data_IF_916397359246
#
_entry.id   IF_916397359246
#
_cell.length_a   1.000
_cell.length_b   1.000
_cell.length_c   1.000
_cell.angle_alpha   90.00
_cell.angle_beta   90.00
_cell.angle_gamma   90.00
#
_symmetry.space_group_name_H-M   'P 1'
#
loop_
_entity.id
_entity.type
_entity.pdbx_description
1 polymer ?
#
# COMPACT_ATOMS: atom_id res chain seq x y z
N UNK A 1 19.33 -17.05 -39.90
CA UNK A 1 18.68 -15.91 -39.59
C UNK A 1 17.45 -15.55 -40.62
N UNK A 2 15.95 -15.61 -39.78
CA UNK A 2 15.06 -14.85 -40.26
C UNK A 2 14.81 -13.82 -39.30
N UNK A 3 14.36 -13.02 -39.88
CA UNK A 3 13.30 -11.91 -39.22
C UNK A 3 12.24 -11.21 -39.44
N UNK A 4 11.34 -12.18 -38.22
CA UNK A 4 9.86 -11.28 -38.17
C UNK A 4 9.85 -10.34 -37.04
N UNK A 5 9.36 -9.13 -37.25
CA UNK A 5 9.04 -8.30 -36.02
C UNK A 5 8.07 -7.92 -36.46
N UNK A 6 7.05 -8.09 -35.39
CA UNK A 6 5.79 -7.55 -35.27
C UNK A 6 5.37 -6.65 -34.20
N UNK A 7 4.63 -5.86 -33.96
CA UNK A 7 4.26 -4.40 -33.24
C UNK A 7 3.36 -4.85 -31.85
N UNK A 8 4.68 -3.62 -31.08
CA UNK A 8 4.40 -3.42 -29.79
C UNK A 8 3.41 -2.35 -29.82
N UNK A 9 1.95 -2.77 -29.13
CA UNK A 9 1.39 -1.30 -28.84
C UNK A 9 1.73 -0.32 -27.59
N UNK A 10 1.00 0.87 -27.66
CA UNK A 10 1.98 2.18 -26.50
C UNK A 10 1.43 1.82 -25.07
N UNK A 11 1.85 1.52 -24.10
CA UNK A 11 1.32 1.71 -22.85
C UNK A 11 0.73 3.12 -22.30
N UNK A 12 -0.20 3.28 -22.66
CA UNK A 12 -1.12 4.49 -22.03
C UNK A 12 -0.50 5.00 -20.65
N UNK A 13 0.13 5.27 -19.66
CA UNK A 13 0.22 6.23 -18.19
C UNK A 13 -0.93 6.55 -17.71
N UNK A 14 -2.28 6.28 -17.89
CA UNK A 14 -3.13 6.85 -16.98
C UNK A 14 -2.83 6.36 -15.22
N UNK A 15 -2.82 8.05 -14.61
CA UNK A 15 -2.75 7.95 -12.90
C UNK A 15 -3.82 7.92 -12.75
N UNK A 16 -3.38 7.10 -11.36
CA UNK A 16 -5.11 7.28 -10.26
C UNK A 16 -5.47 8.95 -9.71
N UNK A 17 -6.73 8.92 -9.83
CA UNK A 17 -6.83 10.32 -9.28
C UNK A 17 -7.20 9.78 -7.47
N UNK A 18 -6.76 10.87 -6.63
CA UNK A 18 -7.05 10.28 -5.35
C UNK A 18 -8.51 11.13 -4.47
N UNK A 19 -9.47 10.07 -4.03
CA UNK A 19 -10.97 10.80 -3.89
C UNK A 19 -10.97 11.93 -2.36
N UNK A 20 -9.89 12.71 -2.04
CA UNK A 20 -9.83 14.02 -1.08
C UNK A 20 -9.57 14.87 -1.08
N UNK A 21 -10.36 15.69 -2.24
CA UNK A 21 -10.51 17.05 -2.34
C UNK A 21 -11.16 18.04 -3.28
N UNK A 22 -12.89 18.16 -2.97
CA UNK A 22 -13.68 18.91 -3.56
C UNK A 22 -14.32 20.18 -2.20
N UNK A 23 -13.73 21.46 -2.39
CA UNK A 23 -14.35 22.47 -1.82
C UNK A 23 -14.08 23.73 -2.20
N UNK A 24 -14.77 24.23 -3.28
CA UNK A 24 -14.52 25.54 -3.89
C UNK A 24 -15.82 26.54 -3.43
N UNK A 25 -14.89 27.61 -2.68
CA UNK A 25 -15.07 28.88 -2.42
C UNK A 25 -15.27 29.93 -3.92
N UNK A 26 -16.58 30.56 -3.94
CA UNK A 26 -16.58 31.61 -5.19
C UNK A 26 -15.84 32.60 -4.86
N UNK A 27 -14.76 33.31 -5.33
CA UNK A 27 -14.24 34.49 -5.42
C UNK A 27 -15.33 36.37 -6.03
N UNK A 28 -14.94 36.96 -5.25
CA UNK A 28 -15.27 38.56 -5.90
C UNK A 28 -14.57 38.92 -6.49
N UNK A 29 -15.58 39.53 -7.52
CA UNK A 29 -14.73 40.72 -7.88
C UNK A 29 -15.60 41.73 -9.11
N UNK A 30 -16.63 42.88 -8.46
CA UNK A 30 -16.50 43.79 -10.10
C UNK A 30 -17.86 44.14 -10.51
N UNK A 31 -18.65 44.28 -10.57
CA UNK A 31 -19.36 45.21 -11.79
C UNK A 31 -20.30 46.40 -10.63
N UNK A 32 -20.15 47.66 -11.65
CA UNK A 32 -20.78 48.75 -11.28
C UNK A 32 -22.07 49.08 -12.33
N UNK A 33 -23.04 49.92 -11.85
CA UNK A 33 -23.99 50.96 -12.06
C UNK A 33 -25.21 51.37 -11.68
N UNK A 34 -25.37 52.30 -11.05
CA UNK A 34 -26.50 53.58 -11.40
C UNK A 34 -27.55 53.18 -11.37
N UNK A 35 -28.43 53.49 -9.90
CA UNK A 35 -30.14 53.23 -9.74
C UNK A 35 -30.10 53.94 -8.02
N UNK A 36 -30.87 55.21 -8.17
CA UNK A 36 -31.31 56.09 -6.95
C UNK A 36 -32.59 56.45 -7.26
N UNK A 37 -33.52 57.06 -6.57
CA UNK A 37 -33.71 56.14 -5.35
C UNK A 37 -35.22 55.91 -4.72
N UNK A 38 -35.31 56.27 -3.20
CA UNK A 38 -35.90 57.12 -2.63
C UNK A 38 -36.15 56.58 -0.92
N UNK A 39 -35.98 57.39 -0.12
CA UNK A 39 -36.85 58.12 1.13
C UNK A 39 -36.55 56.72 1.99
N UNK A 40 -35.87 56.31 3.12
CA UNK A 40 -36.45 55.96 4.41
C UNK A 40 -35.87 57.34 5.11
N UNK A 41 -37.46 57.51 6.30
CA UNK A 41 -37.24 58.60 7.42
C UNK A 41 -36.43 58.30 8.25
N UNK A 42 -36.21 59.69 8.75
CA UNK A 42 -35.76 59.46 10.29
C UNK A 42 -36.00 60.82 11.13
N UNK A 43 -35.66 60.93 12.33
CA UNK A 43 -35.67 62.06 13.26
C UNK A 43 -37.10 62.71 13.16
N UNK A 44 -37.31 63.15 14.18
CA UNK A 44 -37.97 64.39 14.87
C UNK A 44 -37.02 64.27 16.25
N UNK A 45 -37.03 65.75 17.06
CA UNK A 45 -38.48 66.19 17.61
C UNK A 45 -38.55 67.34 17.28
N UNK A 46 -39.94 68.12 17.56
CA UNK A 46 -39.23 69.16 18.95
C UNK A 46 -40.80 69.56 19.21
N UNK A 47 -40.62 70.64 20.38
CA UNK A 47 -42.29 71.21 20.90
C UNK A 47 -42.51 72.44 20.87
N UNK A 48 -43.65 72.74 21.62
CA UNK A 48 -43.98 74.00 21.85
C UNK A 48 -45.34 74.34 21.14
N UNK A 49 -46.70 74.28 22.52
CA UNK A 49 -47.65 75.43 22.33
C UNK A 49 -47.99 76.36 21.57
N UNK A 50 -49.46 76.96 22.43
CA UNK A 50 -50.37 77.91 21.50
C UNK A 50 -51.81 77.15 21.17
N UNK A 51 -53.25 77.93 22.39
CA UNK A 51 -54.10 78.84 22.35
C UNK A 51 -55.26 77.83 21.63
N UNK A 52 -55.84 78.07 22.79
CA UNK A 52 -57.90 77.87 22.30
C UNK A 52 -58.35 79.32 22.09
N UNK A 53 -58.91 80.00 21.19
CA UNK A 53 -59.92 80.55 20.72
C UNK A 53 -60.56 80.44 19.19
N UNK A 54 -62.31 80.37 19.50
CA UNK A 54 -63.06 81.23 18.68
C UNK A 54 -63.02 82.06 17.55
N UNK A 55 -63.06 82.05 16.37
CA UNK A 55 -64.72 83.20 16.75
C UNK A 55 -65.85 83.07 15.38
N UNK A 56 -66.68 83.42 16.27
CA UNK A 56 -67.98 84.51 15.03
C UNK A 56 -68.97 83.73 14.89
N UNK A 57 -70.35 84.32 15.73
CA UNK A 57 -70.62 86.03 15.36
C UNK A 57 -71.95 86.51 14.17
N UNK A 58 -72.77 86.89 14.27
CA UNK A 58 -73.88 87.65 15.38
C UNK A 58 -74.94 88.16 14.70
N UNK A 59 -75.79 89.07 15.56
CA UNK A 59 -76.93 90.04 14.71
C UNK A 59 -78.10 89.78 15.09
N UNK A 60 -78.51 91.27 15.29
CA UNK A 60 -79.40 91.31 16.59
C UNK A 60 -81.02 91.93 15.87
N UNK A 61 -81.68 92.87 16.12
CA UNK A 61 -83.42 93.45 16.93
C UNK A 61 -84.21 93.76 16.14
N UNK A 62 -85.75 94.44 16.30
CA UNK A 62 -85.94 95.73 16.35
C UNK A 62 -86.73 95.44 18.00
N UNK A 63 -87.89 96.90 18.44
CA UNK A 63 -88.32 96.90 19.64
C UNK A 63 -89.76 97.44 18.99
N UNK A 64 -90.50 97.54 20.10
CA UNK A 64 -91.43 98.51 20.56
C UNK A 64 -92.74 98.52 19.78
N UNK A 65 -94.30 98.99 20.45
CA UNK A 65 -94.65 100.14 21.21
C UNK A 65 -95.91 99.65 21.81
N UNK A 66 -96.78 100.51 22.69
CA UNK A 66 -96.78 101.56 22.86
C UNK A 66 -97.07 101.53 24.82
N UNK A 67 -97.87 102.10 25.87
CA UNK A 67 -98.71 103.20 25.98
C UNK A 67 -98.80 103.77 27.11
N UNK A 68 -99.73 105.15 27.32
CA UNK A 68 -99.59 105.81 28.95
C UNK A 68 -100.75 106.22 28.72
N UNK A 69 -100.84 107.41 29.73
CA UNK A 69 -100.75 107.80 31.29
C UNK A 69 -102.08 109.03 31.63
N UNK A 70 -102.07 109.10 33.11
CA UNK A 70 -102.74 110.87 33.60
C UNK A 70 -101.83 110.92 35.15
N UNK A 71 -101.73 112.40 34.89
CA UNK A 71 -101.33 113.45 36.33
C UNK A 71 -103.20 114.37 35.98
N UNK A 72 -103.77 115.19 37.24
CA UNK A 72 -103.34 115.63 37.93
C UNK A 72 -104.58 116.19 38.78
N UNK A 73 -104.14 116.77 40.35
CA UNK A 73 -103.76 117.62 40.68
C UNK A 73 -104.19 118.62 41.21
N UNK A 74 -104.42 119.10 42.30
CA UNK A 74 -105.06 120.50 43.45
C UNK A 74 -105.65 120.20 44.47
N UNK A 75 -105.13 121.50 45.00
CA UNK A 75 -105.62 121.43 46.31
C UNK A 75 -105.91 122.95 46.53
N UNK A 76 -107.37 123.42 47.70
CA UNK A 76 -106.80 124.41 48.87
C UNK A 76 -108.11 125.03 49.54
N UNK A 77 -108.41 124.78 50.93
CA UNK A 77 -108.83 125.74 51.79
C UNK A 77 -110.93 126.07 52.09
N UNK A 78 -110.93 126.38 53.19
CA UNK A 78 -111.86 126.49 54.01
C UNK A 78 -112.45 128.46 54.05
N UNK A 79 -113.08 129.04 55.02
CA UNK A 79 -114.05 128.59 55.57
C UNK A 79 -115.78 129.25 56.18
N UNK A 80 -115.91 129.02 57.03
CA UNK A 80 -117.34 129.17 57.56
C UNK A 80 -117.70 130.93 57.53
N UNK A 81 -118.44 131.61 58.26
CA UNK A 81 -119.60 131.36 59.24
C UNK A 81 -120.79 132.32 59.26
N UNK A 82 -121.20 132.53 60.30
CA UNK A 82 -122.31 133.39 60.38
C UNK A 82 -123.48 133.93 59.82
N UNK A 83 -124.66 134.33 59.71
CA UNK A 83 -125.65 134.72 60.43
C UNK A 83 -125.54 136.23 60.70
N UNK A 84 -126.57 136.84 60.13
CA UNK A 84 -128.04 137.81 61.34
C UNK A 84 -128.97 138.13 60.31
N UNK A 85 -130.00 138.83 61.56
CA UNK A 85 -131.06 139.58 60.87
C UNK A 85 -131.44 140.24 59.47
N UNK A 86 -132.72 139.59 59.20
CA UNK A 86 -133.51 140.12 58.46
C UNK A 86 -135.17 140.06 58.96
N UNK A 87 -135.75 141.39 58.58
CA UNK A 87 -137.20 141.65 58.94
C UNK A 87 -138.00 140.37 58.60
N UNK A 88 -139.43 140.65 58.78
CA UNK A 88 -140.62 139.69 58.64
C UNK A 88 -140.86 139.00 57.04
N UNK A 89 -140.13 139.66 55.63
CA UNK A 89 -139.72 139.22 54.64
C UNK A 89 -139.08 137.54 54.63
N UNK A 90 -138.52 137.63 55.62
CA UNK A 90 -137.45 136.77 55.92
C UNK A 90 -138.15 135.33 56.14
N UNK A 91 -139.32 134.86 56.82
CA UNK A 91 -140.16 133.98 57.08
C UNK A 91 -140.37 133.03 56.16
N UNK A 92 -141.27 134.16 55.04
CA UNK A 92 -141.35 133.54 53.55
C UNK A 92 -140.28 132.92 52.46
N UNK A 93 -139.44 133.43 52.56
CA UNK A 93 -137.87 133.08 52.26
C UNK A 93 -137.35 131.76 52.34
N UNK A 94 -137.54 131.92 53.86
CA UNK A 94 -137.07 130.61 54.71
C UNK A 94 -138.22 129.25 54.08
N UNK A 95 -139.52 129.78 54.28
CA UNK A 95 -140.40 128.77 53.66
C UNK A 95 -139.91 127.80 52.21
N UNK A 96 -139.82 128.95 51.47
CA UNK A 96 -138.99 128.37 50.33
C UNK A 96 -137.89 127.82 49.74
N UNK A 97 -136.93 127.91 50.66
CA UNK A 97 -135.35 127.91 51.04
C UNK A 97 -135.22 126.38 51.48
N UNK A 98 -136.42 125.81 52.98
CA UNK A 98 -136.52 124.44 53.11
C UNK A 98 -137.18 123.50 52.32
N UNK A 99 -137.97 123.92 51.26
CA UNK A 99 -138.29 122.99 50.44
C UNK A 99 -137.12 122.97 49.29
N UNK A 100 -136.48 124.08 48.65
CA UNK A 100 -135.33 123.82 48.03
C UNK A 100 -133.94 122.82 48.76
N UNK A 101 -134.27 122.77 50.29
CA UNK A 101 -133.31 121.87 50.34
C UNK A 101 -133.64 120.35 50.43
N UNK A 102 -135.05 120.19 50.50
CA UNK A 102 -135.59 118.97 50.35
C UNK A 102 -135.36 118.27 49.03
N UNK A 103 -135.21 119.30 47.49
CA UNK A 103 -134.51 119.16 46.99
C UNK A 103 -133.31 118.53 46.53
N UNK A 104 -132.30 119.30 47.07
CA UNK A 104 -131.24 119.01 46.85
C UNK A 104 -130.57 117.99 47.55
N UNK A 105 -131.37 117.52 48.66
CA UNK A 105 -130.87 116.40 49.54
C UNK A 105 -131.02 114.90 48.67
N UNK A 106 -133.07 114.85 47.71
CA UNK A 106 -132.83 114.14 46.54
C UNK A 106 -131.96 114.22 45.40
N UNK A 107 -131.31 115.37 45.41
CA UNK A 107 -130.46 115.02 43.91
C UNK A 107 -128.92 114.86 44.44
N UNK A 108 -128.96 114.60 45.73
CA UNK A 108 -127.58 113.98 46.00
C UNK A 108 -127.44 112.56 46.55
N UNK A 109 -128.60 112.18 46.72
CA UNK A 109 -129.19 110.52 47.34
C UNK A 109 -128.79 109.78 45.60
N UNK A 110 -129.55 110.70 44.67
CA UNK A 110 -129.60 110.14 43.12
C UNK A 110 -128.44 110.27 42.50
N UNK A 111 -127.11 111.14 42.71
CA UNK A 111 -125.79 110.92 42.11
C UNK A 111 -124.81 109.85 42.85
N UNK A 112 -125.48 109.64 44.32
CA UNK A 112 -124.81 108.82 45.04
C UNK A 112 -124.94 107.32 44.04
N UNK A 113 -126.64 106.86 44.51
CA UNK A 113 -127.20 105.82 43.78
C UNK A 113 -126.48 105.43 42.16
N UNK A 114 -126.14 106.20 41.27
CA UNK A 114 -125.27 106.91 40.14
C UNK A 114 -123.98 106.56 39.94
N UNK A 115 -123.34 107.14 41.37
CA UNK A 115 -121.55 106.66 41.60
C UNK A 115 -121.80 104.77 41.67
N UNK A 116 -122.31 104.74 42.78
CA UNK A 116 -121.98 102.66 43.32
C UNK A 116 -122.95 102.41 41.68
N UNK A 117 -123.79 102.54 40.80
CA UNK A 117 -124.00 101.75 39.86
C UNK A 117 -123.00 102.02 38.21
N UNK A 118 -122.12 102.88 38.43
CA UNK A 118 -120.77 102.89 37.88
C UNK A 118 -119.93 102.23 37.65
N UNK A 119 -119.48 101.94 39.43
CA UNK A 119 -118.32 101.45 39.77
C UNK A 119 -118.38 100.08 39.54
N UNK A 120 -120.00 99.23 40.09
CA UNK A 120 -120.45 97.61 39.93
C UNK A 120 -120.34 97.26 38.15
N UNK A 121 -120.53 98.55 37.59
CA UNK A 121 -120.01 98.20 36.06
C UNK A 121 -119.08 98.11 35.45
N UNK A 122 -117.91 99.18 35.59
CA UNK A 122 -116.62 98.96 35.93
C UNK A 122 -115.55 97.51 36.48
N UNK A 123 -116.14 97.19 37.66
CA UNK A 123 -116.25 95.92 38.21
C UNK A 123 -115.95 94.44 37.32
N UNK A 124 -117.92 94.59 36.69
CA UNK A 124 -117.86 93.32 35.98
C UNK A 124 -117.23 93.60 34.37
N UNK A 125 -116.58 94.63 33.69
CA UNK A 125 -116.09 95.22 32.33
C UNK A 125 -114.12 94.22 32.49
N UNK A 126 -114.26 94.21 33.83
CA UNK A 126 -112.37 94.37 33.84
C UNK A 126 -112.51 92.47 34.57
N UNK A 127 -113.30 91.85 34.54
CA UNK A 127 -113.52 90.61 34.82
C UNK A 127 -112.97 89.52 33.94
N UNK A 128 -112.06 88.57 34.30
CA UNK A 128 -111.61 87.78 32.95
C UNK A 128 -112.33 86.68 32.89
N UNK A 129 -112.07 86.28 32.08
CA UNK A 129 -113.66 85.40 31.22
C UNK A 129 -112.87 83.88 32.04
N UNK A 130 -114.00 83.26 32.77
CA UNK A 130 -113.93 82.18 33.40
C UNK A 130 -113.09 80.82 32.12
N UNK A 131 -112.43 80.37 32.46
CA UNK A 131 -112.25 79.04 31.95
C UNK A 131 -113.58 77.98 31.20
N UNK A 132 -113.58 77.74 30.25
CA UNK A 132 -114.34 76.38 30.04
C UNK A 132 -114.11 75.29 30.68
N UNK A 133 -115.02 74.08 31.70
CA UNK A 133 -114.33 73.06 31.93
C UNK A 133 -114.66 72.19 31.24
N UNK A 134 -115.25 72.00 29.90
CA UNK A 134 -114.96 71.63 28.70
C UNK A 134 -113.48 71.47 28.49
N UNK A 135 -112.78 73.00 28.16
CA UNK A 135 -111.49 73.22 27.57
C UNK A 135 -110.30 72.55 28.67
N UNK A 136 -111.01 72.70 29.74
CA UNK A 136 -110.34 72.19 30.97
C UNK A 136 -110.11 70.81 30.89
N UNK A 137 -110.89 69.76 30.90
CA UNK A 137 -111.08 68.39 30.80
C UNK A 137 -110.27 67.90 29.58
N UNK A 138 -110.86 68.37 28.40
CA UNK A 138 -109.86 67.95 26.95
C UNK A 138 -108.10 68.74 27.70
N UNK A 139 -107.67 69.54 28.06
CA UNK A 139 -105.70 69.92 28.66
C UNK A 139 -105.86 68.51 29.17
N UNK A 140 -106.75 68.36 30.33
CA UNK A 140 -106.32 67.07 31.42
C UNK A 140 -106.30 65.61 30.39
N UNK A 141 -106.85 65.58 29.40
CA UNK A 141 -107.05 64.53 28.48
C UNK A 141 -106.23 64.30 27.33
N UNK A 142 -105.28 65.08 26.86
CA UNK A 142 -104.35 65.73 26.56
C UNK A 142 -103.33 65.32 27.37
N UNK A 143 -102.59 66.07 27.64
CA UNK A 143 -102.19 66.03 29.03
C UNK A 143 -101.78 64.59 29.31
N UNK A 144 -102.89 64.49 29.41
CA UNK A 144 -102.53 62.36 29.88
C UNK A 144 -102.48 61.57 28.74
N UNK A 145 -102.80 62.06 27.71
CA UNK A 145 -102.43 61.54 26.64
C UNK A 145 -100.74 61.37 25.92
N UNK A 146 -99.94 63.23 26.09
CA UNK A 146 -99.25 63.44 26.13
C UNK A 146 -98.32 62.47 26.73
N UNK A 147 -98.14 62.26 28.38
CA UNK A 147 -97.51 62.02 29.59
C UNK A 147 -97.74 60.33 28.69
N UNK A 148 -98.88 59.65 28.21
CA UNK A 148 -98.63 58.06 28.25
C UNK A 148 -97.59 58.21 26.61
N UNK A 149 -97.41 59.00 25.53
CA UNK A 149 -96.85 58.98 24.83
C UNK A 149 -95.20 58.92 25.09
N UNK A 150 -94.87 60.25 25.49
CA UNK A 150 -93.93 60.79 26.62
C UNK A 150 -93.13 58.93 26.73
N UNK A 151 -93.77 58.22 27.69
CA UNK A 151 -93.53 57.21 28.90
C UNK A 151 -93.06 56.63 27.52
N UNK A 152 -93.74 56.17 26.61
CA UNK A 152 -93.27 54.98 25.23
C UNK A 152 -92.24 55.75 24.28
N UNK A 153 -92.11 56.96 24.60
CA UNK A 153 -91.04 57.38 23.51
C UNK A 153 -89.87 56.83 24.29
N UNK A 154 -89.92 57.20 26.05
CA UNK A 154 -88.27 56.96 26.22
C UNK A 154 -88.34 55.74 26.59
N UNK A 155 -89.36 54.51 26.58
CA UNK A 155 -89.20 53.35 26.53
C UNK A 155 -89.10 53.00 25.02
N UNK A 156 -89.18 53.66 23.66
CA UNK A 156 -88.85 53.18 22.75
C UNK A 156 -87.04 53.74 22.09
N UNK A 157 -86.38 55.21 22.63
CA UNK A 157 -85.54 55.57 22.55
C UNK A 157 -84.54 54.62 23.80
N UNK A 158 -84.78 53.92 25.18
CA UNK A 158 -84.17 53.22 25.71
C UNK A 158 -83.98 51.66 24.34
N UNK A 159 -85.04 51.44 24.07
CA UNK A 159 -84.88 50.11 23.28
C UNK A 159 -84.00 50.16 22.05
N UNK A 160 -84.15 51.24 21.68
CA UNK A 160 -83.24 51.90 20.48
C UNK A 160 -81.99 51.93 20.67
N UNK A 161 -81.52 52.68 21.88
CA UNK A 161 -79.94 52.76 22.83
C UNK A 161 -79.55 51.25 22.91
N UNK A 162 -80.37 50.32 23.72
CA UNK A 162 -80.33 49.14 23.89
C UNK A 162 -79.60 48.18 22.65
N UNK A 163 -80.56 48.58 21.53
CA UNK A 163 -80.59 47.81 20.12
C UNK A 163 -79.14 48.24 19.24
N UNK A 164 -78.65 49.46 19.88
CA UNK A 164 -77.64 50.17 18.98
C UNK A 164 -76.27 49.35 19.80
N UNK A 165 -75.96 49.42 21.15
CA UNK A 165 -75.06 48.70 21.28
C UNK A 165 -75.16 47.37 21.10
N UNK A 166 -76.10 46.62 21.01
CA UNK A 166 -75.97 45.27 20.38
C UNK A 166 -75.74 45.22 19.01
N UNK A 167 -76.19 46.26 18.02
CA UNK A 167 -75.45 46.11 16.79
C UNK A 167 -73.98 46.49 16.76
N UNK A 168 -73.38 47.11 17.74
CA UNK A 168 -72.03 47.27 18.06
C UNK A 168 -71.33 46.33 18.12
N UNK A 169 -71.70 45.62 19.32
CA UNK A 169 -70.88 44.70 19.40
C UNK A 169 -71.40 43.80 18.08
N UNK A 170 -72.37 43.10 17.85
CA UNK A 170 -72.31 42.06 16.53
C UNK A 170 -71.63 42.76 15.44
N UNK A 171 -71.09 43.58 15.39
CA UNK A 171 -69.96 44.22 13.91
C UNK A 171 -68.58 44.32 14.69
N UNK A 172 -68.29 44.13 15.86
CA UNK A 172 -67.27 43.73 16.54
C UNK A 172 -67.10 42.58 16.51
N UNK A 173 -68.08 41.67 16.86
CA UNK A 173 -68.16 40.02 16.28
C UNK A 173 -67.83 39.57 15.02
N UNK A 174 -68.48 40.48 13.92
CA UNK A 174 -68.62 40.20 12.59
C UNK A 174 -67.05 40.51 11.96
N UNK A 175 -65.94 41.40 12.55
CA UNK A 175 -64.82 41.61 12.13
C UNK A 175 -63.78 41.21 12.84
N UNK A 176 -63.93 40.32 13.78
CA UNK A 176 -62.88 39.51 14.87
C UNK A 176 -63.56 37.85 13.93
N UNK A 177 -64.90 37.57 13.14
CA UNK A 177 -65.24 36.68 12.35
C UNK A 177 -64.40 36.76 11.17
N UNK A 178 -64.32 37.73 10.49
CA UNK A 178 -63.30 37.69 9.32
C UNK A 178 -61.94 38.19 9.22
N UNK A 179 -61.49 38.23 10.32
CA UNK A 179 -59.96 38.31 10.84
C UNK A 179 -59.25 36.90 11.23
N UNK A 180 -60.51 35.66 11.58
CA UNK A 180 -59.88 34.67 12.12
C UNK A 180 -60.18 33.79 10.60
N UNK A 181 -61.23 34.49 9.65
CA UNK A 181 -61.18 33.27 8.39
C UNK A 181 -59.89 33.86 7.75
N UNK A 182 -59.39 35.20 7.67
CA UNK A 182 -58.35 35.04 6.46
C UNK A 182 -57.38 34.34 7.46
N UNK A 183 -56.71 34.23 8.47
CA UNK A 183 -56.09 33.78 8.97
C UNK A 183 -56.58 31.90 8.91
N UNK A 184 -56.74 31.84 8.96
CA UNK A 184 -57.43 30.16 8.34
C UNK A 184 -57.78 29.73 6.83
N UNK A 185 -57.36 31.28 6.23
CA UNK A 185 -56.90 30.86 4.56
C UNK A 185 -55.29 30.94 4.15
N UNK A 186 -54.95 31.52 5.50
CA UNK A 186 -53.16 31.54 5.18
C UNK A 186 -52.41 30.18 5.96
N UNK A 187 -53.29 30.02 6.90
CA UNK A 187 -53.10 28.41 7.70
C UNK A 187 -53.14 27.19 6.98
N UNK A 188 -54.26 27.31 5.85
CA UNK A 188 -54.71 26.51 4.86
C UNK A 188 -53.41 26.85 3.76
N UNK A 189 -52.97 27.86 3.45
CA UNK A 189 -51.71 27.69 2.47
C UNK A 189 -50.79 27.53 3.03
N UNK A 190 -50.62 27.51 4.14
CA UNK A 190 -49.34 26.85 4.33
C UNK A 190 -49.05 25.37 5.15
N UNK A 191 -50.78 25.18 4.89
CA UNK A 191 -50.87 23.27 5.48
C UNK A 191 -50.63 22.78 3.22
N UNK A 192 -50.92 23.56 2.73
CA UNK A 192 -50.66 23.25 1.18
C UNK A 192 -49.40 23.14 0.98
N UNK A 193 -48.33 24.23 1.34
CA UNK A 193 -47.22 24.46 0.97
C UNK A 193 -46.17 22.91 2.04
N UNK A 194 -46.90 22.94 3.03
CA UNK A 194 -45.87 21.73 3.78
C UNK A 194 -47.07 20.25 3.63
N UNK A 195 -47.54 20.06 2.71
CA UNK A 195 -47.93 18.88 1.95
C UNK A 195 -47.20 18.97 1.28
N UNK A 196 -46.92 19.57 0.40
CA UNK A 196 -45.94 19.33 -0.83
C UNK A 196 -44.67 19.19 -0.73
N UNK A 197 -43.98 20.02 0.36
CA UNK A 197 -42.42 19.42 1.18
C UNK A 197 -42.47 18.45 1.94
N UNK A 198 -43.49 17.95 2.04
CA UNK A 198 -43.47 16.28 2.53
C UNK A 198 -43.61 15.31 1.53
N UNK A 199 -44.25 15.53 0.66
CA UNK A 199 -44.82 14.54 -0.55
C UNK A 199 -42.84 14.75 -1.22
N UNK A 200 -42.67 15.81 -1.15
CA UNK A 200 -41.42 16.34 -2.25
C UNK A 200 -40.42 14.85 -1.23
N UNK A 201 -40.16 15.43 0.15
CA UNK A 201 -38.94 14.37 1.40
C UNK A 201 -39.52 12.88 0.96
N UNK A 202 -41.01 12.85 0.97
CA UNK A 202 -40.94 11.12 0.44
C UNK A 202 -41.18 10.31 -0.66
N UNK A 203 -40.52 11.33 -1.88
CA UNK A 203 -40.00 10.93 -2.92
C UNK A 203 -38.38 11.02 -2.85
N UNK A 204 -37.59 11.99 -2.43
CA UNK A 204 -36.37 11.78 -2.28
C UNK A 204 -35.66 10.58 -0.99
N UNK A 205 -36.28 10.51 -0.22
CA UNK A 205 -36.26 9.56 0.77
C UNK A 205 -36.39 7.87 -0.11
N UNK A 206 -37.48 7.81 -1.03
CA UNK A 206 -37.43 6.35 -1.46
C UNK A 206 -36.19 6.59 -2.58
N UNK A 207 -36.18 7.90 -3.36
CA UNK A 207 -34.62 8.07 -3.99
C UNK A 207 -33.87 7.52 -3.77
N UNK A 208 -33.25 7.83 -2.64
CA UNK A 208 -31.67 7.77 -1.39
C UNK A 208 -32.30 6.30 -1.26
N UNK A 209 -33.34 5.55 -0.86
CA UNK A 209 -33.05 4.24 -0.37
C UNK A 209 -32.84 3.20 -1.65
N UNK A 210 -33.41 3.34 -3.07
CA UNK A 210 -33.01 2.73 -3.98
C UNK A 210 -31.61 2.45 -4.30
N UNK A 211 -31.07 4.19 -4.08
CA UNK A 211 -29.18 4.19 -4.66
C UNK A 211 -28.76 3.40 -3.29
N UNK A 212 -29.06 3.42 -2.51
CA UNK A 212 -28.54 2.71 -0.85
C UNK A 212 -28.41 1.44 -1.37
N UNK A 213 -29.74 1.01 -1.54
CA UNK A 213 -29.56 -0.58 -2.20
C UNK A 213 -29.16 -1.21 -3.19
N UNK A 214 -28.65 -0.08 -4.24
CA UNK A 214 -27.91 -0.28 -5.57
C UNK A 214 -26.37 -0.10 -5.20
N UNK A 215 -26.08 0.47 -4.51
CA UNK A 215 -24.44 0.22 -3.60
C UNK A 215 -24.64 -0.82 -2.71
N UNK A 216 -25.87 -1.14 -2.00
CA UNK A 216 -25.30 -2.62 -1.54
C UNK A 216 -25.05 -3.72 -2.25
N UNK A 217 -26.10 -3.96 -3.35
CA UNK A 217 -25.72 -4.62 -4.74
C UNK A 217 -23.99 -4.82 -5.44
N UNK A 218 -23.77 -3.65 -5.38
CA UNK A 218 -22.27 -3.58 -5.85
C UNK A 218 -21.19 -3.64 -5.12
N UNK A 219 -21.46 -3.24 -3.70
CA UNK A 219 -20.24 -4.16 -2.61
C UNK A 219 -20.51 -5.72 -2.61
N UNK A 220 -21.96 -6.07 -2.66
CA UNK A 220 -21.53 -7.39 -2.83
C UNK A 220 -20.96 -8.48 -3.83
N UNK A 221 -21.54 -7.50 -4.79
CA UNK A 221 -20.76 -8.08 -6.18
C UNK A 221 -18.98 -7.90 -6.19
N UNK A 222 -18.70 -6.88 -5.55
CA UNK A 222 -17.18 -6.44 -5.24
C UNK A 222 -16.50 -7.48 -4.30
N UNK A 223 -17.10 -7.83 -2.87
CA UNK A 223 -16.89 -8.75 -2.35
C UNK A 223 -16.83 -10.13 -2.89
N UNK A 224 -17.89 -10.74 -3.78
CA UNK A 224 -17.61 -11.83 -4.44
C UNK A 224 -16.00 -12.25 -5.77
N UNK A 225 -16.19 -10.82 -6.23
CA UNK A 225 -15.07 -10.46 -7.18
C UNK A 225 -13.83 -10.63 -6.13
N UNK A 226 -13.20 -10.26 -5.28
CA UNK A 226 -12.52 -10.06 -4.05
C UNK A 226 -12.03 -11.78 -3.82
N UNK A 227 -13.26 -12.19 -3.25
CA UNK A 227 -13.13 -13.96 -2.68
C UNK A 227 -12.76 -14.35 -4.02
N UNK A 228 -13.21 -14.43 -5.21
CA UNK A 228 -12.35 -15.24 -6.42
C UNK A 228 -11.05 -14.64 -6.81
N UNK A 229 -10.69 -13.53 -6.61
CA UNK A 229 -9.34 -13.33 -7.10
C UNK A 229 -8.69 -13.72 -6.03
N UNK A 230 -8.80 -13.73 -4.91
CA UNK A 230 -7.98 -14.39 -3.20
C UNK A 230 -8.04 -15.70 -3.60
N UNK A 231 -8.82 -16.60 -4.21
CA UNK A 231 -8.89 -17.96 -4.56
C UNK A 231 -7.95 -18.25 -5.86
N UNK A 232 -8.01 -17.43 -6.69
CA UNK A 232 -6.89 -17.42 -8.04
C UNK A 232 -5.66 -17.06 -7.53
N UNK A 233 -5.36 -15.74 -6.59
CA UNK A 233 -3.80 -15.87 -6.02
C UNK A 233 -3.12 -16.95 -5.12
N UNK A 234 -4.51 -17.70 -4.28
CA UNK A 234 -4.03 -18.84 -3.78
C UNK A 234 -3.52 -19.90 -4.61
N UNK A 235 -4.13 -20.26 -5.65
CA UNK A 235 -3.80 -21.50 -6.49
C UNK A 235 -2.93 -21.05 -6.98
N UNK A 236 -2.36 -19.89 -7.34
CA UNK A 236 -0.92 -19.65 -8.72
C UNK A 236 0.41 -19.89 -7.34
N UNK A 237 -0.16 -19.22 -6.08
CA UNK A 237 0.50 -19.51 -5.17
C UNK A 237 1.35 -20.74 -4.81
N UNK A 238 0.71 -22.22 -4.94
CA UNK A 238 0.28 -23.40 -4.65
C UNK A 238 1.01 -23.86 -5.88
N UNK A 239 0.64 -23.30 -7.42
CA UNK A 239 1.51 -23.54 -8.51
C UNK A 239 2.84 -23.65 -8.60
N UNK A 240 3.14 -22.12 -7.86
CA UNK A 240 4.69 -21.33 -8.39
C UNK A 240 5.32 -22.66 -7.21
N UNK A 241 5.30 -22.38 -5.87
CA UNK A 241 5.78 -23.32 -4.75
C UNK A 241 6.03 -25.54 -5.58
N UNK A 242 4.91 -25.98 -6.11
CA UNK A 242 5.21 -27.06 -7.08
C UNK A 242 5.94 -26.88 -8.18
N UNK A 243 6.35 -25.83 -8.71
CA UNK A 243 7.93 -25.56 -9.86
C UNK A 243 8.59 -25.73 -9.51
N UNK A 244 8.38 -25.06 -8.28
CA UNK A 244 10.12 -24.82 -7.50
C UNK A 244 10.70 -25.99 -6.85
N UNK A 245 9.69 -26.73 -6.52
CA UNK A 245 9.83 -28.20 -5.80
C UNK A 245 10.30 -28.81 -6.89
N UNK A 246 9.69 -28.96 -8.22
CA UNK A 246 10.15 -30.32 -9.16
C UNK A 246 11.93 -29.23 -9.81
N UNK A 247 11.25 -28.08 -9.83
CA UNK A 247 13.04 -27.27 -10.23
C UNK A 247 14.03 -28.08 -9.09
N UNK A 248 13.99 -27.66 -7.55
CA UNK A 248 15.03 -28.27 -7.10
C UNK A 248 15.54 -29.82 -6.96
N UNK A 249 14.19 -30.51 -7.26
CA UNK A 249 14.38 -31.92 -7.64
C UNK A 249 14.85 -32.56 -8.53
N UNK A 250 14.83 -31.51 -10.10
CA UNK A 250 15.56 -31.74 -11.30
C UNK A 250 16.68 -31.27 -11.33
N UNK A 251 18.02 -30.14 -10.21
CA UNK A 251 18.78 -29.59 -9.95
C UNK A 251 19.66 -30.82 -9.08
N UNK A 252 19.20 -31.45 -8.01
CA UNK A 252 19.53 -32.58 -7.25
C UNK A 252 19.59 -33.77 -8.01
N UNK A 253 18.86 -34.44 -9.27
CA UNK A 253 19.40 -35.76 -9.95
C UNK A 253 20.51 -35.07 -11.10
N UNK A 254 20.48 -33.56 -11.79
CA UNK A 254 21.40 -33.48 -12.33
C UNK A 254 22.60 -33.15 -11.71
N UNK A 255 22.94 -32.91 -10.28
CA UNK A 255 23.92 -32.69 -9.31
C UNK A 255 24.60 -34.07 -8.62
N UNK A 256 23.35 -35.32 -8.95
CA UNK A 256 23.89 -37.05 -8.64
C UNK A 256 24.21 -37.25 -10.22
N UNK A 257 23.87 -36.74 -11.21
CA UNK A 257 24.49 -37.52 -12.61
C UNK A 257 25.71 -36.80 -12.77
N UNK A 258 26.06 -35.90 -12.33
CA UNK A 258 27.40 -35.35 -12.62
C UNK A 258 28.71 -35.82 -11.83
N UNK A 259 28.31 -36.13 -10.37
CA UNK A 259 29.10 -37.54 -9.63
C UNK A 259 29.04 -38.20 -9.97
N UNK A 260 28.32 -39.17 -10.70
CA UNK A 260 28.32 -40.69 -11.11
C UNK A 260 29.57 -40.78 -12.35
N UNK A 261 29.06 -39.72 -13.70
CA UNK A 261 29.76 -39.19 -14.47
C UNK A 261 31.40 -38.96 -14.06
N UNK A 262 31.85 -38.11 -13.11
CA UNK A 262 33.03 -37.74 -12.65
C UNK A 262 33.56 -39.04 -11.96
N UNK A 263 32.70 -40.36 -11.24
CA UNK A 263 33.25 -40.93 -10.70
C UNK A 263 33.75 -42.22 -12.11
N UNK A 264 32.78 -42.42 -12.91
CA UNK A 264 33.09 -43.43 -14.45
C UNK A 264 34.13 -42.53 -14.90
N UNK A 265 34.79 -41.33 -15.26
CA UNK A 265 35.77 -40.59 -15.21
C UNK A 265 37.28 -41.12 -14.50
N UNK A 266 37.31 -41.23 -13.13
CA UNK A 266 38.06 -41.62 -12.30
C UNK A 266 38.64 -42.84 -12.14
N UNK A 267 37.77 -44.18 -13.08
CA UNK A 267 37.60 -45.56 -13.08
C UNK A 267 38.13 -45.54 -14.86
N UNK A 268 37.72 -44.75 -15.37
CA UNK A 268 38.52 -45.26 -16.80
C UNK A 268 40.14 -44.69 -16.47
N UNK A 269 39.91 -43.22 -16.16
CA UNK A 269 41.37 -42.92 -16.14
C UNK A 269 42.14 -43.95 -15.10
N UNK A 270 41.97 -44.29 -14.16
CA UNK A 270 42.94 -45.82 -13.24
C UNK A 270 42.67 -46.75 -14.16
N UNK A 271 41.80 -46.93 -15.10
CA UNK A 271 41.85 -48.30 -15.68
C UNK A 271 43.00 -48.14 -17.04
N UNK A 272 43.17 -47.07 -17.87
CA UNK A 272 44.59 -46.67 -18.34
C UNK A 272 45.72 -46.52 -17.58
N UNK A 273 45.77 -46.14 -16.83
CA UNK A 273 46.59 -46.41 -16.24
C UNK A 273 47.33 -48.10 -15.58
N UNK A 274 46.87 -48.84 -15.21
CA UNK A 274 46.48 -50.03 -15.32
C UNK A 274 47.65 -50.57 -16.46
N UNK A 275 46.24 -50.68 -17.64
CA UNK A 275 46.72 -50.66 -19.46
C UNK A 275 48.33 -50.39 -19.79
N UNK A 276 48.47 -49.28 -19.19
CA UNK A 276 50.24 -48.67 -19.66
C UNK A 276 50.83 -49.13 -18.68
N UNK A 277 50.63 -49.57 -17.15
CA UNK A 277 51.60 -50.62 -16.32
C UNK A 277 51.72 -52.10 -17.37
N UNK A 278 50.69 -52.33 -17.66
CA UNK A 278 50.47 -53.93 -18.45
C UNK A 278 51.60 -54.25 -19.62
N UNK A 279 51.38 -52.78 -20.27
CA UNK A 279 51.86 -52.67 -21.87
C UNK A 279 53.52 -52.38 -21.53
N UNK A 280 54.17 -51.73 -20.39
CA UNK A 280 55.81 -52.03 -20.18
C UNK A 280 55.88 -52.98 -19.77
N UNK A 281 55.40 -53.66 -18.86
CA UNK A 281 55.51 -55.36 -17.97
C UNK A 281 55.52 -56.18 -19.58
N UNK A 282 54.69 -56.47 -20.56
CA UNK A 282 55.14 -56.39 -21.55
C UNK A 282 56.44 -56.63 -22.08
N UNK A 283 56.47 -55.13 -22.43
CA UNK A 283 57.65 -54.71 -23.20
C UNK A 283 58.95 -55.17 -22.66
N UNK A 284 59.04 -54.98 -21.70
CA UNK A 284 60.34 -55.35 -20.01
C UNK A 284 60.19 -57.22 -20.63
N UNK A 285 59.50 -58.00 -20.70
CA UNK A 285 59.22 -59.21 -20.57
C UNK A 285 59.75 -59.41 -22.37
N UNK A 286 59.61 -58.96 -23.40
CA UNK A 286 59.96 -58.69 -24.47
C UNK A 286 61.48 -58.57 -24.79
N UNK A 287 61.64 -57.68 -24.24
CA UNK A 287 63.50 -57.16 -23.68
C UNK A 287 64.11 -58.11 -23.67
N UNK A 288 63.65 -59.35 -22.13
CA UNK A 288 64.25 -59.84 -21.55
C UNK A 288 64.37 -60.96 -22.23
N UNK A 289 63.37 -61.30 -23.14
CA UNK A 289 62.74 -62.49 -23.78
C UNK A 289 63.96 -62.43 -25.14
N UNK A 290 64.35 -61.33 -25.83
CA UNK A 290 65.42 -60.78 -26.81
C UNK A 290 66.72 -61.19 -25.99
N UNK A 291 67.45 -60.64 -24.84
CA UNK A 291 68.31 -61.03 -24.66
C UNK A 291 68.83 -62.85 -24.48
N UNK A 292 67.56 -63.40 -23.78
CA UNK A 292 67.78 -65.33 -23.85
C UNK A 292 67.71 -65.49 -24.88
N UNK A 293 67.37 -64.98 -25.85
CA UNK A 293 67.16 -65.48 -27.72
C UNK A 293 69.03 -65.56 -28.06
N UNK A 294 69.25 -64.00 -27.70
CA UNK A 294 70.74 -63.91 -28.24
C UNK A 294 71.82 -64.79 -27.31
N UNK A 295 71.78 -65.04 -25.62
CA UNK A 295 72.37 -66.14 -25.08
C UNK A 295 72.21 -67.32 -25.67
N UNK A 296 70.95 -67.95 -25.87
CA UNK A 296 70.74 -69.17 -26.66
C UNK A 296 71.97 -69.32 -28.12
N UNK A 297 71.85 -68.24 -28.64
CA UNK A 297 72.19 -68.17 -30.11
C UNK A 297 73.78 -67.76 -29.98
N UNK A 298 74.80 -67.63 -28.96
CA UNK A 298 75.78 -67.50 -28.54
C UNK A 298 76.19 -69.32 -28.28
N UNK A 299 75.56 -69.64 -26.98
CA UNK A 299 75.75 -70.75 -27.04
C UNK A 299 75.48 -72.08 -27.84
N UNK A 300 74.78 -71.49 -28.93
CA UNK A 300 74.86 -72.57 -30.34
C UNK A 300 75.82 -72.54 -31.09
N UNK A 301 76.47 -71.42 -31.14
CA UNK A 301 78.04 -70.81 -31.87
C UNK A 301 79.19 -71.72 -30.91
N UNK A 302 79.11 -71.72 -29.59
CA UNK A 302 80.15 -72.05 -28.63
C UNK A 302 80.11 -73.49 -28.67
N UNK A 303 79.00 -74.37 -28.65
CA UNK A 303 78.55 -75.38 -28.99
C UNK A 303 79.19 -76.01 -30.44
N UNK A 304 78.61 -75.38 -31.38
CA UNK A 304 78.68 -75.70 -33.38
C UNK A 304 80.63 -75.73 -33.09
N UNK A 305 81.14 -74.78 -32.12
CA UNK A 305 82.96 -74.44 -32.42
C UNK A 305 83.64 -75.70 -31.85
N UNK A 306 83.12 -75.95 -30.43
CA UNK A 306 83.27 -76.93 -29.77
C UNK A 306 83.19 -78.12 -30.59
N UNK A 307 81.94 -78.92 -30.74
CA UNK A 307 81.58 -80.21 -31.72
C UNK A 307 83.21 -80.06 -32.70
N UNK A 308 83.11 -78.56 -33.50
CA UNK A 308 84.37 -78.91 -34.47
C UNK A 308 85.34 -79.14 -33.89
N UNK A 309 85.75 -78.32 -33.47
CA UNK A 309 87.19 -78.95 -32.30
C UNK A 309 87.43 -80.19 -32.62
N UNK A 310 86.33 -81.01 -32.08
CA UNK A 310 86.49 -82.52 -31.47
C UNK A 310 86.39 -83.61 -32.39
N UNK A 311 85.82 -82.77 -33.54
CA UNK A 311 85.51 -83.35 -35.19
C UNK A 311 86.99 -83.30 -35.62
N UNK A 312 87.79 -82.49 -35.28
CA UNK A 312 89.27 -81.79 -35.88
C UNK A 312 90.17 -82.80 -35.36
N UNK A 313 90.29 -82.57 -34.00
CA UNK A 313 90.79 -83.78 -32.83
C UNK A 313 90.60 -85.36 -32.88
N UNK A 314 89.53 -85.56 -33.37
CA UNK A 314 89.13 -87.38 -34.27
C UNK A 314 89.45 -87.41 -35.31
N UNK A 315 89.99 -86.79 -35.93
CA UNK A 315 90.94 -86.36 -37.38
C UNK A 315 92.61 -86.54 -36.99
N UNK A 316 92.89 -85.83 -36.52
CA UNK A 316 94.23 -86.26 -36.21
C UNK A 316 94.46 -87.67 -35.17
N UNK A 317 93.52 -87.72 -34.39
CA UNK A 317 94.05 -88.82 -33.87
C UNK A 317 93.61 -90.75 -34.70
N UNK A 318 92.70 -90.11 -35.57
CA UNK A 318 92.82 -91.34 -36.59
C UNK A 318 94.30 -91.39 -37.48
N UNK A 319 94.70 -89.91 -37.91
CA UNK A 319 95.80 -89.73 -38.99
C UNK A 319 97.07 -90.50 -38.34
N UNK A 320 97.25 -89.93 -37.00
CA UNK A 320 98.26 -90.75 -35.77
C UNK A 320 97.77 -91.88 -35.56
N UNK A 321 96.85 -92.78 -35.94
CA UNK A 321 96.76 -94.05 -35.75
C UNK A 321 97.44 -94.94 -36.97
N UNK A 322 97.21 -93.88 -38.27
CA UNK A 322 97.72 -94.57 -39.57
C UNK A 322 98.87 -94.51 -39.43
N UNK A 323 99.79 -93.25 -38.92
CA UNK A 323 101.30 -93.58 -39.15
C UNK A 323 101.93 -94.36 -37.85
N UNK A 324 101.08 -94.76 -36.95
CA UNK A 324 101.69 -95.24 -36.34
C UNK A 324 101.33 -96.91 -36.80
N UNK A 325 100.57 -97.11 -37.19
CA UNK A 325 100.13 -98.70 -37.75
C UNK A 325 100.94 -99.11 -39.03
N UNK A 326 101.53 -97.91 -39.47
CA UNK A 326 102.78 -97.97 -40.92
C UNK A 326 103.58 -98.20 -40.44
N UNK A 327 103.98 -97.41 -38.98
CA UNK A 327 105.61 -97.36 -38.34
C UNK A 327 105.60 -98.72 -37.68
N UNK A 328 104.22 -99.33 -37.45
CA UNK A 328 104.62 -100.72 -36.51
C UNK A 328 104.35 -101.86 -37.41
N UNK A 329 103.99 -101.98 -39.22
CA UNK A 329 104.37 -102.38 -40.08
C UNK A 329 105.51 -102.30 -40.51
N UNK A 330 106.60 -101.20 -40.65
CA UNK A 330 108.02 -101.19 -40.86
C UNK A 330 108.70 -101.96 -39.59
N UNK A 331 108.38 -101.74 -38.29
CA UNK A 331 109.15 -102.19 -37.48
C UNK A 331 109.07 -104.00 -37.42
N UNK A 332 107.54 -104.29 -38.07
CA UNK A 332 107.50 -105.92 -38.68
C UNK A 332 108.57 -106.26 -39.94
N UNK A 333 108.29 -105.24 -40.56
CA UNK A 333 109.65 -105.67 -42.06
C UNK A 333 110.50 -105.57 -41.46
N UNK A 334 111.10 -104.49 -40.71
CA UNK A 334 112.45 -104.45 -40.23
C UNK A 334 112.98 -105.66 -39.18
N UNK A 335 112.14 -106.34 -38.49
CA UNK A 335 112.03 -107.34 -37.47
C UNK A 335 112.13 -108.72 -38.67
N UNK A 336 111.59 -108.83 -39.49
CA UNK A 336 111.45 -110.19 -39.93
C UNK A 336 112.87 -110.16 -40.87
N UNK A 337 113.26 -108.69 -41.39
CA UNK A 337 114.78 -108.62 -42.31
C UNK A 337 116.05 -108.76 -41.03
N UNK A 338 115.68 -108.36 -39.75
CA UNK A 338 117.01 -108.59 -38.86
C UNK A 338 116.74 -110.19 -38.45
N UNK A 339 115.60 -111.09 -38.64
CA UNK A 339 115.86 -112.18 -39.05
C UNK A 339 116.23 -113.01 -39.81
N UNK A 340 115.89 -112.25 -41.00
CA UNK A 340 116.71 -113.03 -42.48
C UNK A 340 118.27 -113.20 -42.07
N UNK A 341 118.95 -111.44 -41.90
CA UNK A 341 120.23 -111.37 -41.70
C UNK A 341 120.70 -112.10 -40.41
N UNK A 342 119.89 -112.51 -39.55
CA UNK A 342 120.30 -113.51 -38.29
C UNK A 342 120.48 -114.97 -38.80
N UNK A 343 119.65 -115.53 -40.01
CA UNK A 343 119.76 -116.67 -40.42
C UNK A 343 120.93 -116.61 -41.60
N UNK A 344 120.94 -115.69 -42.37
CA UNK A 344 122.32 -115.68 -42.79
C UNK A 344 123.57 -115.45 -42.58
N UNK A 345 123.45 -115.00 -41.02
CA UNK A 345 124.68 -114.73 -40.33
C UNK A 345 125.12 -116.15 -39.63
N UNK A 346 123.71 -117.08 -39.18
CA UNK A 346 123.77 -118.32 -38.60
C UNK A 346 124.04 -119.46 -40.13
N UNK A 347 123.60 -119.33 -41.16
CA UNK A 347 124.48 -119.86 -42.34
C UNK A 347 125.77 -119.69 -42.42
N UNK A 348 126.14 -118.54 -42.39
CA UNK A 348 127.94 -118.43 -42.90
C UNK A 348 128.62 -118.86 -41.36
N UNK A 349 128.06 -118.33 -40.22
CA UNK A 349 128.90 -119.08 -39.07
C UNK A 349 129.07 -120.65 -39.22
N UNK A 350 127.81 -121.26 -40.13
CA UNK A 350 127.36 -123.10 -39.98
C UNK A 350 128.58 -123.07 -41.34
N UNK A 351 128.89 -122.35 -42.25
CA UNK A 351 129.32 -122.25 -43.13
C UNK A 351 131.09 -122.02 -42.79
N UNK A 352 131.37 -121.44 -41.97
CA UNK A 352 133.09 -120.53 -41.10
C UNK A 352 133.37 -122.12 -40.56
N UNK A 353 132.21 -122.58 -39.50
CA UNK A 353 132.51 -124.25 -38.63
C UNK A 353 132.53 -125.26 -39.27
N UNK A 354 132.29 -125.63 -40.85
CA UNK A 354 131.85 -126.36 -41.89
C UNK A 354 133.37 -126.49 -42.24
N UNK A 355 134.14 -124.94 -42.56
CA UNK A 355 135.46 -124.82 -43.05
C UNK A 355 136.51 -124.74 -42.17
N UNK A 356 136.44 -124.76 -40.75
CA UNK A 356 137.44 -124.79 -39.50
C UNK A 356 137.77 -126.23 -38.95
N UNK A 357 137.67 -126.90 -40.49
CA UNK A 357 138.78 -128.39 -39.65
C UNK A 357 140.36 -128.27 -40.08
N UNK A 358 140.98 -127.78 -39.91
CA UNK A 358 142.10 -127.31 -40.09
C UNK A 358 143.45 -126.98 -39.16
N UNK A 359 143.24 -127.66 -38.21
CA UNK A 359 144.66 -127.36 -36.97
C UNK A 359 145.08 -125.73 -36.50
N UNK A 360 144.05 -125.77 -35.34
CA UNK A 360 144.91 -125.45 -33.90
C UNK A 360 145.85 -124.21 -33.76
N UNK A 361 145.57 -123.47 -32.99
CA UNK A 361 145.79 -123.61 -31.05
C UNK A 361 146.55 -123.32 -30.92
N UNK A 362 146.81 -122.11 -29.92
CA UNK A 362 147.67 -122.02 -29.01
C UNK A 362 146.71 -120.73 -27.88
N UNK A 363 146.76 -120.16 -26.78
CA UNK A 363 146.63 -119.82 -25.49
C UNK A 363 147.50 -119.05 -25.28
N UNK A 364 147.34 -117.99 -24.17
CA UNK A 364 147.24 -117.08 -22.84
C UNK A 364 145.95 -116.40 -22.70
N UNK A 365 144.86 -116.35 -21.62
CA UNK A 365 145.25 -116.50 -20.13
C UNK A 365 145.90 -115.05 -19.56
N UNK A 366 144.95 -114.54 -18.99
CA UNK A 366 144.65 -113.34 -18.33
C UNK A 366 143.57 -112.87 -17.49
N UNK A 367 143.19 -112.38 -15.86
CA UNK A 367 142.31 -111.75 -15.61
C UNK A 367 142.95 -110.52 -14.75
N UNK A 368 142.08 -109.63 -14.17
CA UNK A 368 140.40 -109.78 -13.22
C UNK A 368 140.19 -108.34 -13.34
N UNK A 369 138.94 -108.06 -12.45
CA UNK A 369 138.34 -107.15 -12.42
C UNK A 369 138.96 -105.42 -11.15
N UNK A 370 137.96 -104.77 -11.39
CA UNK A 370 137.76 -103.96 -9.97
C UNK A 370 138.53 -102.74 -9.84
N UNK A 371 137.56 -101.39 -9.43
CA UNK A 371 137.56 -100.93 -8.60
C UNK A 371 136.70 -99.41 -8.68
N UNK A 372 135.69 -98.76 -8.04
CA UNK A 372 135.51 -97.27 -8.12
C UNK A 372 136.21 -96.38 -7.14
N UNK A 373 136.28 -95.27 -7.94
CA UNK A 373 136.04 -94.17 -6.37
C UNK A 373 136.44 -93.04 -7.12
N UNK A 374 135.03 -91.79 -6.87
CA UNK A 374 135.37 -89.88 -6.88
C UNK A 374 135.44 -89.60 -7.99
N UNK A 375 135.34 -88.79 -8.43
CA UNK A 375 135.03 -87.49 -9.71
C UNK A 375 133.31 -86.89 -9.50
N UNK A 376 132.66 -86.26 -9.65
CA UNK A 376 132.92 -84.64 -9.28
C UNK A 376 133.39 -83.76 -10.59
N UNK A 377 132.38 -84.07 -11.47
CA UNK A 377 131.71 -82.55 -11.58
C UNK A 377 130.21 -82.70 -12.13
N UNK A 378 129.96 -81.44 -11.18
CA UNK A 378 128.59 -81.19 -11.25
C UNK A 378 127.91 -80.71 -12.71
N UNK A 379 127.23 -81.05 -13.54
CA UNK A 379 126.74 -80.01 -14.74
C UNK A 379 126.48 -78.69 -14.00
N UNK A 380 127.72 -77.15 -13.95
CA UNK A 380 126.64 -76.47 -13.11
C UNK A 380 125.70 -75.95 -13.86
N UNK A 381 125.35 -75.95 -14.84
CA UNK A 381 123.78 -75.54 -16.28
C UNK A 381 123.06 -76.69 -15.60
N UNK A 382 122.86 -77.67 -15.25
CA UNK A 382 121.61 -78.09 -14.41
C UNK A 382 121.54 -77.60 -13.00
N UNK A 383 122.03 -76.95 -12.23
CA UNK A 383 121.99 -76.71 -11.04
C UNK A 383 121.82 -74.92 -11.46
N UNK A 384 122.78 -74.39 -12.26
CA UNK A 384 121.70 -73.10 -13.13
C UNK A 384 120.67 -73.19 -13.71
N UNK A 385 120.19 -73.72 -14.49
CA UNK A 385 118.81 -74.17 -15.05
C UNK A 385 117.80 -74.71 -14.41
N UNK A 386 118.40 -75.25 -12.47
CA UNK A 386 117.09 -75.19 -11.89
C UNK A 386 117.49 -74.09 -11.10
N UNK A 387 118.43 -73.23 -10.45
CA UNK A 387 118.40 -71.58 -9.88
C UNK A 387 117.77 -70.83 -10.89
N UNK A 388 117.62 -70.56 -12.12
CA UNK A 388 117.10 -69.89 -13.32
C UNK A 388 115.55 -69.68 -13.65
N UNK A 389 115.12 -71.26 -13.08
CA UNK A 389 113.98 -71.80 -13.29
C UNK A 389 113.29 -71.17 -11.92
N UNK A 390 113.92 -71.54 -10.41
CA UNK A 390 113.33 -71.23 -9.65
C UNK A 390 113.59 -69.46 -9.07
N UNK A 391 114.25 -68.60 -10.25
CA UNK A 391 113.91 -67.71 -9.80
C UNK A 391 113.33 -66.94 -10.99
N UNK A 392 113.53 -67.69 -12.01
CA UNK A 392 112.24 -67.56 -12.83
C UNK A 392 110.52 -67.48 -12.23
N UNK A 393 110.54 -68.75 -11.68
CA UNK A 393 109.38 -68.96 -10.64
C UNK A 393 109.24 -67.64 -9.55
N UNK A 394 110.27 -67.58 -9.01
CA UNK A 394 109.96 -66.71 -8.09
C UNK A 394 109.81 -65.30 -8.40
N UNK A 395 110.03 -64.45 -9.47
CA UNK A 395 110.44 -63.15 -10.06
C UNK A 395 108.65 -63.18 -10.49
N UNK A 396 108.21 -64.66 -11.30
CA UNK A 396 106.66 -64.30 -11.57
C UNK A 396 105.90 -64.23 -10.22
N UNK A 397 106.38 -64.55 -9.33
CA UNK A 397 106.10 -64.86 -7.91
C UNK A 397 105.35 -63.51 -7.40
N UNK A 398 106.64 -63.04 -7.64
CA UNK A 398 106.63 -61.84 -6.73
C UNK A 398 105.75 -60.94 -7.88
N UNK A 399 105.92 -60.80 -9.13
CA UNK A 399 105.12 -60.09 -9.67
C UNK A 399 103.37 -60.22 -9.53
N UNK A 400 103.03 -61.31 -9.85
CA UNK A 400 102.05 -61.71 -9.32
C UNK A 400 101.37 -61.48 -8.05
N UNK A 401 102.22 -61.24 -7.02
CA UNK A 401 102.25 -60.49 -5.56
C UNK A 401 101.64 -59.31 -5.38
N UNK A 402 102.97 -58.45 -6.25
CA UNK A 402 103.07 -56.94 -6.58
C UNK A 402 101.23 -57.01 -6.94
N UNK A 403 100.66 -57.16 -8.14
CA UNK A 403 99.97 -56.89 -8.54
C UNK A 403 98.58 -57.31 -8.16
N UNK A 404 98.65 -58.11 -6.94
CA UNK A 404 97.86 -58.71 -6.10
C UNK A 404 97.73 -57.58 -4.61
N UNK A 405 98.73 -56.69 -4.58
CA UNK A 405 99.02 -55.85 -3.68
C UNK A 405 98.58 -54.30 -4.45
N UNK A 406 98.55 -54.33 -5.54
CA UNK A 406 98.11 -53.12 -6.14
C UNK A 406 96.82 -53.18 -5.79
N UNK A 407 96.10 -54.54 -6.43
CA UNK A 407 95.01 -54.51 -6.53
C UNK A 407 94.09 -54.51 -5.57
N UNK A 408 94.58 -54.79 -4.34
CA UNK A 408 94.03 -54.71 -2.58
C UNK A 408 94.16 -53.43 -2.29
N UNK A 409 95.24 -52.46 -3.11
CA UNK A 409 94.82 -51.39 -2.28
C UNK A 409 94.30 -50.71 -3.40
N UNK A 410 93.84 -50.52 -4.15
CA UNK A 410 92.35 -50.30 -5.26
C UNK A 410 91.54 -50.06 -4.75
N UNK A 411 91.29 -52.02 -4.12
CA UNK A 411 90.14 -52.25 -3.63
C UNK A 411 89.84 -51.07 -2.32
N UNK A 412 91.17 -51.07 -1.17
CA UNK A 412 90.76 -50.35 -0.34
C UNK A 412 90.86 -48.87 -0.11
N UNK A 413 91.62 -48.14 -1.15
CA UNK A 413 91.30 -46.99 -1.89
C UNK A 413 89.83 -46.81 -2.39
N UNK A 414 89.13 -47.27 -2.65
CA UNK A 414 86.86 -48.01 -3.19
C UNK A 414 86.47 -48.00 -1.96
N UNK A 415 87.17 -48.92 -1.28
CA UNK A 415 86.44 -48.71 0.06
C UNK A 415 86.88 -47.81 1.59
N UNK A 416 87.58 -46.81 1.50
CA UNK A 416 88.15 -45.66 2.02
C UNK A 416 87.56 -44.30 1.37
N UNK A 417 86.48 -44.33 0.10
CA UNK A 417 85.81 -43.36 -0.39
C UNK A 417 86.41 -41.64 -0.67
N UNK A 418 87.72 -41.97 -1.12
CA UNK A 418 88.60 -40.93 -1.42
C UNK A 418 89.10 -40.92 -2.61
N UNK A 419 88.41 -39.66 -3.88
CA UNK A 419 88.34 -39.35 -5.25
C UNK A 419 89.73 -39.88 -5.67
N UNK A 420 90.61 -40.68 -6.57
CA UNK A 420 91.35 -40.19 -7.83
C UNK A 420 91.32 -38.93 -8.15
N UNK A 421 92.07 -38.16 -8.16
CA UNK A 421 91.67 -37.10 -8.98
C UNK A 421 92.99 -37.38 -10.17
N UNK A 422 92.94 -35.83 -11.45
CA UNK A 422 93.92 -36.28 -12.28
C UNK A 422 93.63 -37.31 -12.90
#
# INVERSE_FOLDING_TARGET
MATAAESIPDVATSGTPDPRRASTAPTEESASGVGLPDHRQSYGPHDEDEEMQDPYQDDVPPEEHPAPPSYDGSSKFTPAVEQHGISPAAEYLMGIMAEFRKLEGKLADLLTEQARLKDENEELRNRPPVPDPTALQDLENLTTKYNKVKKLYFQKESQVNQLAKENETLRGDSEEIESLRNENQELNRDLDILVKERDQVAQDLAAVTKEKDAMAQQFESFEQERDTLERERESLEQERDSILQERDSAIQERDSILQERDSILQDRDSALQERDSALQEKDDVLQERGVLLQERDDILRDRDAADKEKEDALQDRHDACVERDEARQDQENLQNRVKDLEDEVAKLQAQNTAQANGARDKRVSGPPAGHASTGSDYPQDILKLKYDKVKRLYYEQMKTISHLEERLRSAEAMRAGKPIDS
#
